data_IF_292003850171
#
_entry.id   IF_292003850171
#
_cell.length_a   1.000
_cell.length_b   1.000
_cell.length_c   1.000
_cell.angle_alpha   90.00
_cell.angle_beta   90.00
_cell.angle_gamma   90.00
#
_symmetry.space_group_name_H-M   'P 1'
#
loop_
_entity.id
_entity.type
_entity.pdbx_description
1 polymer ?
#
# COMPACT_ATOMS: atom_id res chain seq x y z
N UNK A 1 -1.07 -0.39 25.76
CA UNK A 1 -1.14 1.40 25.12
C UNK A 1 -2.62 1.65 25.77
N UNK A 2 -2.84 2.84 25.91
CA UNK A 2 -4.08 3.49 26.79
C UNK A 2 -5.18 3.48 25.65
N UNK A 3 -6.35 4.02 26.01
CA UNK A 3 -7.36 4.31 25.56
C UNK A 3 -7.33 5.27 23.97
N UNK A 4 -6.88 6.20 25.03
CA UNK A 4 -6.20 8.00 24.25
C UNK A 4 -5.83 7.39 23.11
N UNK A 5 -4.29 6.76 23.30
CA UNK A 5 -3.72 6.21 21.72
C UNK A 5 -4.60 5.73 20.92
N UNK A 6 -5.30 4.78 21.36
CA UNK A 6 -5.91 4.01 20.67
C UNK A 6 -7.05 4.81 19.52
N UNK A 7 -7.80 5.72 20.02
CA UNK A 7 -8.97 6.94 19.38
C UNK A 7 -7.58 7.54 18.33
N UNK A 8 -6.61 7.97 18.49
CA UNK A 8 -6.02 8.66 17.65
C UNK A 8 -5.10 7.66 16.31
N UNK A 9 -5.24 6.48 17.02
CA UNK A 9 -4.81 5.55 15.85
C UNK A 9 -6.01 5.39 14.85
N UNK A 10 -6.80 5.36 15.83
CA UNK A 10 -8.09 4.85 14.76
C UNK A 10 -8.99 6.10 14.27
N UNK A 11 -8.88 7.82 14.49
CA UNK A 11 -9.19 8.35 13.86
C UNK A 11 -7.93 9.06 12.73
N UNK A 12 -6.61 8.51 12.85
CA UNK A 12 -5.99 8.65 11.77
C UNK A 12 -6.15 7.65 10.29
N UNK A 13 -6.47 6.61 10.89
CA UNK A 13 -6.86 5.26 10.33
C UNK A 13 -8.06 6.04 8.99
N UNK A 14 -8.69 6.71 10.31
CA UNK A 14 -10.56 7.16 9.41
C UNK A 14 -10.11 8.11 8.49
N UNK A 15 -9.08 8.92 9.15
CA UNK A 15 -8.39 10.10 7.36
C UNK A 15 -8.13 9.77 6.80
N UNK A 16 -7.31 8.73 6.73
CA UNK A 16 -6.85 8.12 5.84
C UNK A 16 -7.30 7.54 4.89
N UNK A 17 -8.94 6.70 5.48
CA UNK A 17 -9.71 6.04 4.56
C UNK A 17 -10.47 6.95 3.42
N UNK A 18 -10.90 8.69 4.23
CA UNK A 18 -11.78 9.22 3.68
C UNK A 18 -11.05 9.98 2.40
N UNK A 19 -9.81 10.49 3.14
CA UNK A 19 -8.67 10.76 2.22
C UNK A 19 -8.42 10.12 0.60
N UNK A 20 -7.67 8.47 0.81
CA UNK A 20 -7.91 7.76 -0.17
C UNK A 20 -9.37 7.57 -1.19
N UNK A 21 -10.30 7.33 -0.21
CA UNK A 21 -11.43 7.12 -0.95
C UNK A 21 -11.94 8.15 -2.06
N UNK A 22 -11.89 9.90 -1.51
CA UNK A 22 -12.11 10.74 -2.42
C UNK A 22 -11.38 10.76 -3.29
N UNK A 23 -10.01 10.65 -3.36
CA UNK A 23 -9.21 10.62 -4.21
C UNK A 23 -9.36 9.71 -5.19
N UNK A 24 -9.50 8.72 -4.82
CA UNK A 24 -9.74 6.85 -6.05
C UNK A 24 -11.37 7.32 -6.64
N UNK A 25 -12.98 7.86 -5.83
CA UNK A 25 -13.56 8.24 -6.55
C UNK A 25 -13.78 9.18 -7.24
N UNK A 26 -12.65 10.12 -7.33
CA UNK A 26 -12.29 11.25 -8.79
C UNK A 26 -12.16 10.26 -9.87
N UNK A 27 -10.72 9.69 -9.60
CA UNK A 27 -10.43 8.94 -10.72
C UNK A 27 -11.19 8.06 -11.32
N UNK A 28 -12.10 7.22 -10.33
CA UNK A 28 -13.28 6.55 -11.20
C UNK A 28 -13.54 7.19 -11.76
N UNK A 29 -14.37 8.13 -11.87
CA UNK A 29 -15.19 9.46 -12.56
C UNK A 29 -14.44 9.68 -13.70
N UNK A 30 -13.08 9.51 -13.44
CA UNK A 30 -12.44 10.66 -14.49
C UNK A 30 -12.43 9.41 -15.24
N UNK A 31 -11.84 8.29 -14.91
CA UNK A 31 -11.75 7.14 -15.92
C UNK A 31 -13.27 6.78 -16.37
N UNK A 32 -14.29 6.84 -16.12
CA UNK A 32 -15.51 6.30 -16.97
C UNK A 32 -15.78 7.50 -17.94
N UNK A 33 -15.65 8.73 -17.52
CA UNK A 33 -15.71 10.43 -18.41
C UNK A 33 -14.68 9.81 -19.42
N UNK A 34 -13.84 9.65 -19.72
CA UNK A 34 -12.16 9.48 -20.28
C UNK A 34 -12.74 8.20 -21.52
N UNK A 35 -13.03 6.97 -20.80
CA UNK A 35 -13.73 6.10 -21.65
C UNK A 35 -14.98 6.28 -22.71
N UNK A 36 -15.99 7.28 -21.82
CA UNK A 36 -16.85 6.94 -22.50
C UNK A 36 -16.93 8.28 -23.70
N UNK A 37 -15.80 9.12 -23.40
CA UNK A 37 -15.10 10.39 -24.52
C UNK A 37 -14.62 9.57 -25.90
N UNK A 38 -14.42 8.42 -25.58
CA UNK A 38 -13.34 7.45 -26.87
C UNK A 38 -14.48 7.21 -27.87
N UNK A 39 -14.34 7.89 -29.03
CA UNK A 39 -14.66 7.56 -30.60
C UNK A 39 -14.59 6.07 -30.28
N UNK A 40 -16.10 5.48 -31.15
CA UNK A 40 -16.05 3.74 -31.99
C UNK A 40 -15.05 3.54 -32.93
N UNK A 41 -14.05 2.83 -32.86
CA UNK A 41 -13.10 2.04 -33.68
C UNK A 41 -14.09 2.29 -34.74
N UNK A 42 -13.37 2.18 -36.23
CA UNK A 42 -13.89 1.95 -37.43
C UNK A 42 -14.75 0.87 -37.79
N UNK A 43 -15.79 0.87 -38.10
CA UNK A 43 -16.72 -0.22 -39.02
C UNK A 43 -17.12 -0.66 -37.47
N UNK A 44 -17.04 -0.59 -36.85
CA UNK A 44 -17.82 -1.23 -35.12
C UNK A 44 -19.27 -0.03 -35.02
N UNK A 45 -19.66 -0.95 -34.05
CA UNK A 45 -21.68 -0.40 -34.27
C UNK A 45 -21.61 -0.32 -32.74
N UNK A 46 -22.67 0.77 -31.94
CA UNK A 46 -22.42 1.36 -30.75
C UNK A 46 -22.72 0.27 -29.45
N UNK A 47 -23.15 -0.87 -29.59
CA UNK A 47 -23.21 -2.23 -28.79
C UNK A 47 -21.67 -2.59 -28.56
N UNK A 48 -21.28 -3.06 -29.49
CA UNK A 48 -19.67 -3.62 -29.57
C UNK A 48 -18.56 -2.49 -29.00
N UNK A 49 -18.87 -1.31 -29.39
CA UNK A 49 -17.99 -0.17 -28.84
C UNK A 49 -18.29 -0.10 -27.09
N UNK A 50 -19.51 -0.07 -26.53
CA UNK A 50 -19.76 -0.21 -25.51
C UNK A 50 -18.69 -1.38 -24.47
N UNK A 51 -19.70 -2.55 -25.42
CA UNK A 51 -18.40 -3.73 -24.71
C UNK A 51 -16.97 -3.37 -24.66
N UNK A 52 -16.18 -2.55 -25.66
CA UNK A 52 -15.08 -2.68 -25.50
C UNK A 52 -14.57 -1.66 -24.63
N UNK A 53 -15.65 -0.20 -24.35
CA UNK A 53 -15.72 0.85 -23.06
C UNK A 53 -15.47 0.10 -21.61
N UNK A 54 -16.56 -0.91 -21.57
CA UNK A 54 -16.48 -2.08 -20.05
C UNK A 54 -15.04 -2.91 -20.23
N UNK A 55 -14.57 -3.22 -20.74
CA UNK A 55 -13.57 -3.64 -21.34
C UNK A 55 -12.18 -2.87 -20.81
N UNK A 56 -11.96 -1.65 -21.52
CA UNK A 56 -10.96 -1.10 -20.97
C UNK A 56 -11.15 -0.06 -19.37
N UNK A 57 -12.46 -0.16 -18.70
CA UNK A 57 -12.30 -0.35 -17.28
C UNK A 57 -12.18 -1.59 -16.56
N UNK A 58 -12.15 -2.36 -17.27
CA UNK A 58 -12.15 -3.91 -16.40
C UNK A 58 -10.87 -4.21 -16.08
N UNK A 59 -10.12 -3.43 -16.69
CA UNK A 59 -8.19 -3.86 -16.88
C UNK A 59 -8.09 -3.16 -15.91
N UNK A 60 -8.75 -1.94 -15.47
CA UNK A 60 -8.13 -1.11 -14.07
C UNK A 60 -8.48 -1.43 -13.07
N UNK A 61 -10.15 -1.93 -13.28
CA UNK A 61 -10.91 -2.17 -11.57
C UNK A 61 -11.84 -3.08 -12.26
N UNK A 62 -12.47 -3.85 -11.13
CA UNK A 62 -13.54 -4.93 -11.41
C UNK A 62 -14.52 -4.60 -11.01
N UNK A 63 -15.29 -4.47 -12.11
CA UNK A 63 -16.73 -3.93 -11.84
C UNK A 63 -17.41 -5.13 -12.18
N UNK A 64 -18.80 -5.34 -11.42
CA UNK A 64 -19.68 -6.71 -11.41
C UNK A 64 -20.65 -6.81 -12.73
N UNK A 65 -20.28 -8.26 -13.26
CA UNK A 65 -20.32 -8.90 -14.54
C UNK A 65 -21.84 -7.85 -14.86
N UNK A 66 -22.90 -7.75 -13.82
CA UNK A 66 -24.00 -7.01 -14.24
C UNK A 66 -24.23 -5.52 -14.84
N UNK A 67 -23.17 -5.10 -14.88
CA UNK A 67 -23.19 -3.67 -15.40
C UNK A 67 -22.26 -3.77 -16.71
N UNK A 68 -23.00 -3.28 -17.54
CA UNK A 68 -22.99 -3.14 -19.10
C UNK A 68 -23.07 -1.79 -19.35
N UNK A 69 -23.06 -1.11 -18.76
CA UNK A 69 -22.59 0.48 -19.20
C UNK A 69 -21.43 1.00 -18.53
N UNK A 70 -20.67 2.02 -19.26
CA UNK A 70 -19.65 2.75 -18.19
C UNK A 70 -20.22 3.61 -17.33
N UNK A 71 -21.32 4.23 -17.49
CA UNK A 71 -22.10 5.02 -16.64
C UNK A 71 -22.56 4.36 -15.41
N UNK A 72 -23.17 3.35 -15.43
CA UNK A 72 -23.69 2.49 -14.54
C UNK A 72 -22.65 2.06 -13.33
N UNK A 73 -21.35 2.12 -14.01
CA UNK A 73 -20.18 1.84 -12.42
C UNK A 73 -20.15 2.93 -11.64
N UNK A 74 -20.78 3.59 -11.75
CA UNK A 74 -21.07 5.39 -11.04
C UNK A 74 -22.46 5.22 -9.82
N UNK A 75 -23.00 4.17 -10.50
CA UNK A 75 -24.34 3.96 -9.23
C UNK A 75 -24.02 4.02 -8.11
N UNK A 76 -24.61 4.34 -7.07
CA UNK A 76 -24.22 4.53 -6.02
C UNK A 76 -24.06 3.26 -5.16
N UNK A 77 -25.22 2.20 -5.81
CA UNK A 77 -25.16 0.34 -5.03
C UNK A 77 -24.09 -0.03 -5.66
N UNK A 78 -23.59 0.45 -6.69
CA UNK A 78 -22.20 -0.35 -7.73
C UNK A 78 -20.64 0.12 -6.82
N UNK A 79 -21.13 1.73 -6.47
CA UNK A 79 -19.65 2.22 -6.04
C UNK A 79 -19.56 1.62 -4.43
N UNK A 80 -20.81 1.25 -3.91
CA UNK A 80 -20.77 0.80 -2.64
C UNK A 80 -20.23 -0.43 -2.63
N UNK A 81 -20.73 -1.29 -3.25
CA UNK A 81 -19.79 -2.75 -3.50
C UNK A 81 -17.86 -2.81 -3.96
N UNK A 82 -17.84 -1.29 -4.90
CA UNK A 82 -16.58 -1.26 -5.31
C UNK A 82 -15.83 -1.17 -4.32
N UNK A 83 -16.12 -0.36 -3.62
CA UNK A 83 -15.63 0.65 -1.82
C UNK A 83 -15.03 -0.79 -1.19
N UNK A 84 -15.93 -1.67 -1.27
CA UNK A 84 -15.28 -3.14 -0.45
C UNK A 84 -14.01 -4.02 -1.74
N UNK A 85 -15.19 -4.35 -2.29
CA UNK A 85 -14.37 -5.46 -3.25
C UNK A 85 -13.29 -4.93 -4.25
N UNK A 86 -12.91 -3.62 -4.03
CA UNK A 86 -11.74 -2.93 -5.21
C UNK A 86 -10.87 -1.91 -3.68
N UNK A 87 -11.48 -2.23 -2.71
CA UNK A 87 -10.71 -1.45 -1.48
C UNK A 87 -10.26 -0.03 -1.62
N UNK A 88 -11.49 0.98 -2.60
CA UNK A 88 -11.30 2.13 -3.01
C UNK A 88 -11.15 3.36 -1.52
N UNK A 89 -11.04 2.35 -0.16
CA UNK A 89 -10.45 3.31 0.67
C UNK A 89 -9.44 2.98 1.11
N UNK A 90 -8.72 2.25 0.59
CA UNK A 90 -7.16 2.20 0.84
C UNK A 90 -6.67 1.15 1.87
N UNK A 91 -7.62 0.35 2.32
CA UNK A 91 -7.94 -0.99 2.93
C UNK A 91 -8.16 -2.10 2.88
N UNK A 92 -7.37 -3.23 3.09
CA UNK A 92 -7.87 -4.39 2.68
C UNK A 92 -9.10 -4.78 4.02
N UNK A 93 -10.55 -5.21 2.65
CA UNK A 93 -11.58 -5.62 3.99
C UNK A 93 -11.72 -7.75 4.35
N UNK A 94 -10.39 -7.95 3.98
CA UNK A 94 -10.79 -9.09 4.24
C UNK A 94 -10.59 -9.22 6.53
N UNK A 95 -11.25 -10.28 6.59
CA UNK A 95 -11.07 -10.25 8.03
C UNK A 95 -9.57 -10.75 9.12
N UNK A 96 -9.67 -9.44 9.96
CA UNK A 96 -8.71 -9.13 11.11
C UNK A 96 -8.28 -11.03 11.42
N UNK A 97 -7.35 -11.34 11.21
CA UNK A 97 -6.69 -12.84 11.89
C UNK A 97 -5.42 -12.44 13.13
N UNK A 98 -6.00 -12.39 14.19
CA UNK A 98 -5.09 -12.38 15.33
C UNK A 98 -4.35 -13.41 15.44
N UNK A 99 -4.91 -14.55 15.25
CA UNK A 99 -3.46 -15.43 15.64
C UNK A 99 -2.31 -15.68 14.39
N UNK A 100 -2.49 -15.52 13.22
CA UNK A 100 -1.58 -15.14 12.22
C UNK A 100 -0.44 -13.95 12.17
N UNK A 101 -1.40 -12.60 12.85
CA UNK A 101 -0.95 -11.34 12.84
C UNK A 101 0.01 -11.79 14.18
N UNK A 102 -0.34 -12.26 15.18
CA UNK A 102 0.91 -12.62 16.33
C UNK A 102 1.81 -14.14 15.85
N UNK A 103 1.17 -14.69 14.93
CA UNK A 103 2.62 -15.99 14.31
C UNK A 103 3.79 -15.04 13.30
N UNK A 104 2.90 -14.20 12.76
CA UNK A 104 4.40 -13.11 11.92
C UNK A 104 5.02 -12.72 13.16
N UNK A 105 4.29 -11.70 14.02
CA UNK A 105 5.17 -11.11 14.71
C UNK A 105 6.29 -12.18 15.97
N UNK A 106 5.96 -13.29 16.17
CA UNK A 106 6.89 -13.35 16.55
C UNK A 106 8.20 -14.43 15.78
N UNK A 107 7.93 -14.59 14.34
CA UNK A 107 8.66 -15.08 13.09
C UNK A 107 10.00 -13.80 13.35
N UNK A 108 9.48 -12.74 13.28
CA UNK A 108 10.19 -11.17 13.26
C UNK A 108 10.98 -11.58 14.40
N UNK A 109 10.31 -11.79 15.15
CA UNK A 109 11.25 -11.58 16.73
C UNK A 109 12.23 -12.36 16.96
N UNK A 110 12.09 -13.87 16.54
CA UNK A 110 12.98 -14.57 16.50
C UNK A 110 14.19 -13.68 15.29
N UNK A 111 13.90 -13.73 14.39
CA UNK A 111 14.88 -13.10 13.82
C UNK A 111 15.47 -12.06 14.00
N UNK A 112 15.08 -11.10 14.67
CA UNK A 112 15.70 -9.84 15.75
C UNK A 112 16.70 -10.50 16.23
N UNK A 113 16.26 -11.54 17.51
CA UNK A 113 17.37 -11.53 18.10
C UNK A 113 18.38 -12.92 17.37
N UNK A 114 17.74 -13.40 16.77
CA UNK A 114 18.89 -14.00 15.83
C UNK A 114 20.11 -12.75 15.58
N UNK A 115 19.83 -12.16 15.18
CA UNK A 115 20.92 -10.81 14.50
C UNK A 115 21.47 -9.76 16.08
N UNK A 116 21.26 -10.27 16.92
CA UNK A 116 21.83 -10.04 18.35
C UNK A 116 21.67 -8.61 18.69
N UNK A 117 19.96 -7.99 18.16
CA UNK A 117 19.56 -6.62 18.30
C UNK A 117 18.80 -7.01 19.70
N UNK A 118 18.34 -6.11 20.87
CA UNK A 118 17.70 -5.97 21.62
C UNK A 118 16.71 -4.67 21.61
N UNK A 119 15.74 -4.91 21.00
CA UNK A 119 14.84 -3.56 21.48
C UNK A 119 13.93 -3.30 22.51
N UNK A 120 13.54 -2.54 22.86
CA UNK A 120 13.11 -1.82 23.99
C UNK A 120 11.67 -2.41 24.31
N UNK A 121 10.73 -2.63 23.27
CA UNK A 121 9.28 -3.16 22.93
C UNK A 121 9.56 -4.07 21.92
N UNK A 122 8.70 -5.33 21.21
CA UNK A 122 8.51 -5.51 20.37
C UNK A 122 7.08 -6.85 20.67
N UNK A 123 6.41 -6.06 19.44
CA UNK A 123 6.45 -5.86 18.42
C UNK A 123 5.94 -4.05 18.92
N UNK A 124 5.98 -3.15 17.65
CA UNK A 124 5.90 -1.63 18.12
C UNK A 124 4.21 -1.65 18.19
N UNK A 125 4.32 -1.16 19.70
CA UNK A 125 2.38 -1.19 20.14
C UNK A 125 1.62 -0.51 19.52
N UNK A 126 1.45 0.37 18.79
CA UNK A 126 1.03 1.31 17.64
C UNK A 126 0.98 0.12 16.27
N UNK A 127 1.82 -0.07 15.57
CA UNK A 127 1.59 -0.65 14.86
C UNK A 127 0.95 -2.37 15.08
N UNK A 128 1.30 -3.10 16.31
CA UNK A 128 0.84 -4.18 16.81
C UNK A 128 -0.94 -3.97 16.67
N UNK A 129 -1.46 -2.70 17.35
CA UNK A 129 -2.68 -2.46 17.43
C UNK A 129 -3.68 -1.78 16.55
N UNK A 130 -2.91 -1.37 15.25
CA UNK A 130 -3.11 -0.87 13.88
C UNK A 130 -3.80 -2.63 13.21
N UNK A 131 -2.87 -3.79 13.21
CA UNK A 131 -2.98 -4.64 12.90
C UNK A 131 -4.16 -5.49 13.51
N UNK A 132 -4.79 -4.99 14.56
CA UNK A 132 -5.81 -5.47 14.78
C UNK A 132 -7.50 -5.05 14.52
N UNK A 133 -7.26 -3.55 13.60
CA UNK A 133 -8.74 -2.99 13.44
C UNK A 133 -8.38 -3.44 11.50
N UNK A 134 -7.27 -3.80 10.78
CA UNK A 134 -7.22 -3.76 10.00
C UNK A 134 -6.25 -5.12 9.60
N UNK A 135 -6.74 -5.44 7.91
CA UNK A 135 -6.06 -6.97 7.84
C UNK A 135 -5.46 -6.58 7.32
N UNK A 136 -4.66 -5.03 6.25
CA UNK A 136 -3.85 -4.31 5.15
C UNK A 136 -4.57 -2.74 4.93
N UNK A 137 -2.84 -2.41 4.76
CA UNK A 137 -4.10 -1.10 4.15
C UNK A 137 -2.77 -0.66 2.84
N UNK A 138 -3.45 -0.63 2.33
CA UNK A 138 -3.10 -0.64 0.46
C UNK A 138 -3.22 0.95 0.17
N UNK A 139 -1.82 1.78 -0.76
CA UNK A 139 -1.70 2.98 -1.05
C UNK A 139 -2.97 3.53 -1.80
N UNK A 140 -2.90 4.64 -2.36
CA UNK A 140 -3.95 5.32 -3.46
C UNK A 140 -4.31 4.95 -4.48
N UNK A 141 -4.79 5.09 -5.54
CA UNK A 141 -4.97 4.71 -6.74
C UNK A 141 -5.91 3.37 -6.96
N UNK A 142 -6.36 3.18 -8.56
CA UNK A 142 -7.53 2.25 -8.79
C UNK A 142 -6.78 0.85 -8.47
N UNK A 143 -7.05 -0.58 -8.46
CA UNK A 143 -6.53 -1.27 -8.66
C UNK A 143 -5.54 -1.73 -9.53
N UNK A 144 -5.67 -1.49 -10.53
CA UNK A 144 -4.11 -1.67 -11.11
C UNK A 144 -3.11 -1.08 -11.32
N UNK A 145 -3.37 0.23 -10.88
CA UNK A 145 -1.92 0.94 -10.34
C UNK A 145 -1.41 0.67 -9.32
N UNK A 146 -2.01 0.40 -8.22
CA UNK A 146 -1.94 -0.21 -6.94
C UNK A 146 -0.99 -1.36 -7.01
N UNK A 147 -1.47 -2.23 -7.99
CA UNK A 147 -0.73 -3.36 -8.13
C UNK A 147 0.72 -3.18 -9.14
N UNK A 148 1.29 -2.30 -9.78
CA UNK A 148 2.19 -1.93 -10.60
C UNK A 148 3.31 -0.57 -9.97
N UNK A 149 2.50 0.09 -9.01
CA UNK A 149 3.06 1.06 -8.62
C UNK A 149 3.14 1.47 -6.75
N UNK A 150 2.35 0.46 -6.25
CA UNK A 150 2.10 0.85 -4.81
C UNK A 150 2.45 0.18 -3.95
N UNK A 151 3.27 0.26 -3.07
CA UNK A 151 3.73 -0.78 -1.65
C UNK A 151 2.64 -0.24 -0.85
N UNK A 152 2.21 -1.60 -0.24
CA UNK A 152 1.44 -1.65 0.97
C UNK A 152 2.27 -0.50 1.90
N UNK A 153 1.11 -0.53 3.21
CA UNK A 153 1.82 0.03 4.16
C UNK A 153 2.05 -1.44 5.28
N UNK A 154 0.84 -2.06 5.30
CA UNK A 154 0.77 -3.01 6.28
C UNK A 154 -0.15 -4.20 4.98
N UNK A 155 1.00 -5.33 4.23
CA UNK A 155 0.38 -6.42 3.73
C UNK A 155 -0.88 -7.56 3.99
N UNK A 156 -1.77 -7.47 4.14
CA UNK A 156 -2.75 -8.50 4.21
C UNK A 156 -1.71 -9.75 4.51
N UNK A 157 -2.21 -10.38 5.51
CA UNK A 157 -1.73 -11.81 5.20
C UNK A 157 -2.89 -12.85 5.37
N UNK A 158 -2.34 -13.88 4.13
CA UNK A 158 -2.64 -14.84 3.61
C UNK A 158 -2.26 -15.96 3.68
N UNK A 159 -2.52 -17.30 3.70
CA UNK A 159 -1.92 -18.90 4.30
C UNK A 159 -1.09 -18.90 2.89
N UNK A 160 0.39 -18.70 2.89
CA UNK A 160 1.39 -19.19 1.71
C UNK A 160 2.23 -17.73 1.56
N UNK A 161 1.89 -16.82 2.06
CA UNK A 161 2.66 -15.45 1.34
C UNK A 161 3.04 -15.10 2.82
N UNK A 162 3.08 -15.32 4.20
CA UNK A 162 4.04 -15.37 5.30
C UNK A 162 5.14 -15.53 5.46
N UNK A 163 5.89 -16.51 4.93
CA UNK A 163 7.23 -16.75 5.25
C UNK A 163 8.30 -15.71 4.45
N UNK A 164 7.91 -15.29 3.34
CA UNK A 164 8.74 -14.27 2.72
C UNK A 164 8.97 -12.62 3.36
N UNK A 165 7.47 -12.74 4.16
CA UNK A 165 7.10 -11.30 5.33
C UNK A 165 8.13 -11.62 6.60
N UNK A 166 7.95 -12.66 6.94
CA UNK A 166 9.24 -13.07 8.19
C UNK A 166 10.90 -13.10 7.89
N UNK A 167 10.61 -13.61 7.22
CA UNK A 167 12.47 -13.62 6.66
C UNK A 167 13.10 -12.03 6.32
N UNK A 168 12.03 -11.19 6.20
CA UNK A 168 12.24 -9.63 5.72
C UNK A 168 12.71 -9.02 6.77
N UNK A 169 13.33 -9.41 7.68
CA UNK A 169 14.21 -8.41 8.70
C UNK A 169 15.97 -8.37 8.71
N UNK A 170 15.99 -6.78 8.18
CA UNK A 170 17.30 -6.37 7.96
C UNK A 170 18.00 -5.92 9.34
N UNK A 171 19.58 -5.89 9.54
CA UNK A 171 20.42 -4.98 10.47
C UNK A 171 21.07 -4.63 9.12
N UNK A 172 21.15 -3.06 9.22
CA UNK A 172 22.16 -2.34 8.58
C UNK A 172 23.65 -3.08 9.20
N UNK A 173 24.15 -2.79 7.91
CA UNK A 173 25.96 -3.30 8.15
C UNK A 173 26.81 -1.80 8.43
N UNK A 174 27.06 -1.87 9.40
CA UNK A 174 27.98 -0.63 9.79
C UNK A 174 29.18 -0.58 9.47
N UNK A 175 29.45 0.45 9.06
CA UNK A 175 31.16 0.28 8.15
C UNK A 175 32.25 0.44 8.88
N UNK A 176 32.06 0.17 10.38
CA UNK A 176 33.13 0.42 11.43
C UNK A 176 34.39 -0.74 11.67
N UNK A 177 34.30 -1.28 10.22
CA UNK A 177 35.26 -2.08 10.16
C UNK A 177 35.96 -1.82 8.53
N UNK A 178 35.72 -1.12 7.78
CA UNK A 178 36.06 -0.36 6.57
C UNK A 178 36.11 -1.24 5.01
N UNK A 179 35.50 -2.54 5.42
CA UNK A 179 34.98 -4.13 4.45
C UNK A 179 34.06 -4.25 4.54
N UNK A 180 32.71 -3.78 4.33
CA UNK A 180 31.98 -4.36 4.61
C UNK A 180 30.71 -4.33 3.47
N UNK A 181 30.38 -6.00 3.51
CA UNK A 181 29.52 -6.00 2.63
C UNK A 181 28.04 -4.83 2.60
N UNK A 182 27.13 -5.05 1.19
CA UNK A 182 26.24 -3.97 1.65
C UNK A 182 25.42 -4.83 1.32
N UNK A 183 23.94 -4.48 1.83
CA UNK A 183 23.12 -5.05 2.37
C UNK A 183 21.64 -4.04 1.50
N UNK A 184 20.31 -4.57 1.91
CA UNK A 184 19.36 -3.23 1.49
C UNK A 184 19.33 -1.99 1.67
N UNK A 185 19.75 -2.17 2.84
CA UNK A 185 19.52 -0.65 3.83
C UNK A 185 20.86 0.10 3.55
N UNK A 186 21.54 -0.47 2.76
CA UNK A 186 22.74 0.92 2.21
C UNK A 186 22.30 1.89 1.69
N UNK A 187 22.55 2.74 2.48
CA UNK A 187 22.08 4.36 1.50
C UNK A 187 20.64 4.80 1.69
N UNK A 188 19.90 3.81 2.37
CA UNK A 188 18.78 4.32 3.11
C UNK A 188 18.65 4.86 4.21
N UNK A 189 18.15 6.19 4.50
CA UNK A 189 17.63 7.18 5.50
C UNK A 189 19.10 7.27 6.51
N UNK A 190 20.05 7.41 5.92
CA UNK A 190 21.58 8.03 6.37
C UNK A 190 21.87 8.37 7.35
N UNK A 191 20.67 9.32 7.69
CA UNK A 191 20.68 10.13 8.81
C UNK A 191 20.14 9.62 9.77
N UNK A 192 19.68 8.30 10.02
CA UNK A 192 19.48 7.58 10.91
C UNK A 192 20.19 6.24 11.18
N UNK A 193 20.62 6.18 12.49
CA UNK A 193 21.34 4.92 13.23
C UNK A 193 19.83 4.03 13.27
N UNK A 194 19.98 2.84 12.32
CA UNK A 194 18.97 1.85 12.63
C UNK A 194 19.63 0.71 13.21
N UNK A 195 18.71 0.27 14.10
CA UNK A 195 19.75 -1.05 14.94
C UNK A 195 18.86 -2.45 13.98
N UNK A 196 17.78 -2.33 13.53
CA UNK A 196 16.80 -3.24 13.00
C UNK A 196 15.75 -2.44 12.04
N UNK A 197 15.57 -3.03 10.90
CA UNK A 197 14.15 -2.86 10.28
C UNK A 197 13.95 -4.54 9.94
N UNK A 198 12.33 -4.06 9.99
CA UNK A 198 11.94 -5.48 8.83
C UNK A 198 10.51 -4.74 8.42
N UNK A 199 10.08 -5.44 7.28
CA UNK A 199 9.09 -5.23 6.16
C UNK A 199 7.94 -5.65 6.54
N UNK A 200 7.08 -4.38 6.87
CA UNK A 200 5.55 -4.62 7.16
C UNK A 200 4.32 -4.92 6.01
N UNK A 201 5.01 -3.92 4.83
CA UNK A 201 4.07 -3.62 3.39
C UNK A 201 5.25 -4.54 1.95
N UNK A 202 4.80 -5.61 1.17
CA UNK A 202 5.13 -5.47 0.28
C UNK A 202 4.96 -4.34 -1.04
N UNK A 203 5.90 -4.19 -2.47
CA UNK A 203 6.04 -3.66 -2.90
C UNK A 203 6.16 -3.94 -4.38
N UNK A 204 5.77 -3.59 -5.46
CA UNK A 204 5.36 -4.33 -7.11
C UNK A 204 6.95 -4.90 -7.15
N UNK A 205 8.10 -4.28 -6.55
CA UNK A 205 9.48 -4.59 -7.26
C UNK A 205 10.43 -4.81 -6.12
N UNK A 206 10.64 -5.90 -6.41
CA UNK A 206 12.13 -6.45 -5.44
C UNK A 206 12.25 -6.26 -3.90
N UNK A 207 12.83 -5.51 -3.18
CA UNK A 207 12.95 -5.38 -1.82
C UNK A 207 12.17 -4.33 -1.21
N UNK A 208 11.54 -2.87 -2.36
CA UNK A 208 10.17 -2.23 -2.36
C UNK A 208 9.29 -2.57 -1.23
N UNK A 209 9.31 -1.26 -0.43
CA UNK A 209 7.98 -1.47 0.72
C UNK A 209 8.09 -0.85 1.72
N UNK A 210 7.34 -0.89 2.88
CA UNK A 210 7.24 0.14 3.83
C UNK A 210 8.02 -0.96 5.07
N UNK A 211 8.60 -0.14 5.99
CA UNK A 211 9.27 -0.59 6.89
C UNK A 211 9.04 -0.17 8.31
N UNK A 212 9.36 -0.89 9.06
CA UNK A 212 8.93 -1.00 10.34
C UNK A 212 10.69 -0.62 11.10
N UNK A 213 11.34 0.43 11.55
CA UNK A 213 12.91 0.98 11.84
C UNK A 213 12.69 1.21 13.22
N UNK A 214 13.35 0.30 14.01
CA UNK A 214 14.24 0.50 15.05
C UNK A 214 15.54 1.73 15.07
N UNK A 215 15.09 2.91 15.44
CA UNK A 215 16.27 3.86 14.65
C UNK A 215 16.55 5.00 16.09
N UNK A 216 17.09 5.59 15.87
CA UNK A 216 17.50 7.46 16.29
C UNK A 216 18.47 8.14 15.46
N UNK A 217 18.03 9.08 15.64
CA UNK A 217 19.13 10.45 14.99
C UNK A 217 19.61 11.33 15.92
N UNK A 218 20.95 12.09 15.17
CA UNK A 218 20.96 13.66 16.21
C UNK A 218 19.99 14.21 16.78
N UNK A 219 19.14 15.11 16.03
CA UNK A 219 17.89 15.45 16.83
C UNK A 219 17.25 14.94 17.69
N UNK A 220 17.49 13.37 17.84
CA UNK A 220 16.13 12.45 18.78
C UNK A 220 16.98 11.09 19.31
N UNK A 221 17.34 11.39 20.11
CA UNK A 221 17.99 10.19 20.32
C UNK A 221 18.00 9.46 21.35
N UNK A 222 16.70 9.16 21.54
CA UNK A 222 15.81 8.33 21.68
C UNK A 222 15.55 7.30 20.69
N UNK A 223 16.04 5.80 21.32
CA UNK A 223 16.06 4.56 20.41
C UNK A 223 13.94 4.02 20.19
N UNK A 224 13.61 4.35 19.02
CA UNK A 224 11.88 4.04 19.10
C UNK A 224 11.98 3.23 17.97
N UNK A 225 10.78 2.56 17.62
CA UNK A 225 10.40 2.34 16.26
C UNK A 225 9.93 3.46 15.59
N UNK A 226 10.09 3.37 14.42
CA UNK A 226 9.55 4.63 13.53
C UNK A 226 9.39 3.63 11.95
N UNK A 227 8.72 4.54 11.06
CA UNK A 227 8.04 4.28 10.03
C UNK A 227 8.78 4.75 8.73
N UNK A 228 8.62 3.83 7.59
CA UNK A 228 9.08 4.07 6.04
C UNK A 228 9.18 3.60 4.80
N UNK A 229 8.92 4.31 3.92
CA UNK A 229 8.91 3.42 2.64
C UNK A 229 9.71 3.52 1.78
N UNK A 230 10.22 2.76 0.93
CA UNK A 230 11.36 2.75 -0.23
C UNK A 230 10.69 1.90 -1.51
N UNK A 231 10.72 2.48 -2.71
CA UNK A 231 10.74 1.61 -4.02
C UNK A 231 12.00 1.64 -4.82
N UNK A 232 12.76 1.34 -4.40
CA UNK A 232 13.90 1.14 -5.02
C UNK A 232 14.67 1.83 -5.47
N UNK A 233 14.13 3.18 -5.91
CA UNK A 233 14.88 4.26 -6.56
C UNK A 233 15.01 5.77 -5.64
N UNK A 234 13.70 5.06 -4.80
CA UNK A 234 13.50 6.33 -3.81
C UNK A 234 13.17 5.88 -2.34
N UNK A 235 13.40 6.47 -1.70
CA UNK A 235 13.11 6.51 0.11
C UNK A 235 12.84 7.92 0.78
N UNK A 236 11.77 7.34 2.11
CA UNK A 236 10.83 8.56 2.11
C UNK A 236 11.30 8.88 3.51
N UNK A 237 10.69 9.93 4.02
CA UNK A 237 11.40 10.44 4.98
C UNK A 237 11.04 9.53 6.11
N UNK A 238 11.40 9.49 7.62
CA UNK A 238 11.37 8.73 8.63
C UNK A 238 10.12 9.13 9.51
N UNK A 239 9.09 8.29 9.81
CA UNK A 239 7.91 9.11 10.56
C UNK A 239 8.20 9.04 12.17
N UNK A 240 7.91 9.13 12.95
CA UNK A 240 7.70 9.11 14.40
C UNK A 240 6.73 7.91 14.86
N UNK A 241 5.69 8.32 14.32
CA UNK A 241 4.37 7.22 14.54
C UNK A 241 3.32 6.67 13.59
N UNK A 242 2.45 5.96 13.43
CA UNK A 242 2.13 5.04 11.98
C UNK A 242 1.11 6.57 12.33
N UNK A 243 0.63 7.43 12.86
CA UNK A 243 -0.78 8.70 12.58
C UNK A 243 -0.04 9.60 11.68
N UNK A 244 1.55 10.28 11.53
CA UNK A 244 2.17 10.67 10.89
C UNK A 244 2.28 10.03 9.47
N UNK A 245 2.86 8.64 9.79
CA UNK A 245 3.21 7.93 8.23
C UNK A 245 1.68 7.37 7.66
N UNK A 246 1.00 7.47 8.25
CA UNK A 246 -0.94 7.25 7.38
C UNK A 246 -1.04 8.59 6.65
N UNK A 247 -0.65 10.00 7.44
CA UNK A 247 -1.15 11.47 6.04
C UNK A 247 0.33 11.15 5.19
N UNK A 248 1.38 11.03 5.68
CA UNK A 248 2.22 10.52 4.19
C UNK A 248 1.66 9.85 3.18
N UNK A 249 1.24 8.67 4.05
CA UNK A 249 1.09 7.61 2.99
C UNK A 249 -0.05 7.66 2.43
N UNK A 250 -1.59 8.58 3.14
CA UNK A 250 -2.23 8.84 2.42
C UNK A 250 -1.90 9.40 0.60
N UNK A 251 -0.78 9.88 0.22
CA UNK A 251 -0.49 10.82 -0.69
C UNK A 251 0.91 10.23 -1.37
N UNK A 252 1.49 9.48 -0.95
CA UNK A 252 2.47 8.79 -1.38
C UNK A 252 1.94 7.85 -2.75
N UNK A 253 2.80 8.36 -4.14
CA UNK A 253 2.45 7.90 -5.65
C UNK A 253 1.30 7.85 -6.09
N UNK A 254 0.15 8.50 -5.15
CA UNK A 254 -0.93 8.98 -6.01
C UNK A 254 -1.02 9.09 -7.76
N UNK A 255 -2.05 7.91 -7.81
CA UNK A 255 -2.26 7.46 -9.52
C UNK A 255 -3.19 9.39 -9.64
N UNK A 256 -2.04 10.05 -10.63
CA UNK A 256 -2.22 11.18 -10.94
C UNK A 256 -3.66 10.94 -12.48
N UNK A 257 -4.07 11.68 -12.82
CA UNK A 257 -4.86 11.76 -14.19
C UNK A 257 -4.33 11.56 -15.45
N UNK A 258 -3.02 12.05 -15.43
CA UNK A 258 -2.11 11.63 -16.52
C UNK A 258 -1.88 9.96 -16.50
N UNK A 259 -1.05 9.68 -15.21
CA UNK A 259 -1.35 8.12 -14.91
C UNK A 259 -2.10 7.46 -15.42
N UNK A 260 -3.52 7.99 -15.15
CA UNK A 260 -4.68 7.33 -15.12
C UNK A 260 -4.67 7.25 -17.16
N UNK A 261 -4.21 8.50 -17.63
CA UNK A 261 -4.84 8.52 -19.17
C UNK A 261 -3.88 7.66 -19.73
N UNK A 262 -2.24 7.29 -19.09
CA UNK A 262 -1.74 6.34 -19.82
C UNK A 262 -1.90 4.72 -19.75
N UNK A 263 -2.49 4.60 -18.28
CA UNK A 263 -3.38 3.02 -17.82
C UNK A 263 -4.57 3.05 -18.75
N UNK A 264 -4.93 3.69 -19.44
CA UNK A 264 -6.25 3.59 -20.57
C UNK A 264 -5.58 2.74 -21.81
N UNK A 265 -6.36 1.40 -21.95
CA UNK A 265 -6.14 1.03 -23.07
C UNK A 265 -7.16 1.53 -23.66
N UNK A 266 -6.92 2.21 -25.12
CA UNK A 266 -7.55 3.09 -25.97
C UNK A 266 -8.61 1.92 -27.08
N UNK A 267 -9.93 2.23 -26.91
CA UNK A 267 -10.78 1.34 -28.14
C UNK A 267 -10.36 0.42 -29.16
N UNK A 268 -9.73 1.42 -30.14
CA UNK A 268 -8.82 1.02 -31.35
C UNK A 268 -7.85 -0.32 -31.26
N UNK A 269 -7.08 0.05 -29.68
CA UNK A 269 -5.85 -1.13 -29.18
C UNK A 269 -6.73 -2.87 -28.55
N UNK A 270 -7.81 -2.13 -28.48
CA UNK A 270 -8.10 -3.08 -27.72
C UNK A 270 -9.40 -4.06 -29.38
N UNK A 271 -9.70 -3.52 -29.98
CA UNK A 271 -10.15 -4.25 -31.10
C UNK A 271 -8.93 -4.19 -31.78
N UNK A 272 -7.87 -4.61 -31.68
CA UNK A 272 -7.11 -5.19 -32.54
C UNK A 272 -6.37 -6.43 -31.80
N UNK A 273 -7.43 -6.83 -30.36
CA UNK A 273 -6.82 -8.39 -30.37
C UNK A 273 -7.82 -9.39 -30.72
#
# INVERSE_FOLDING_TARGET
MNQERREQIEAALRRYRETVLQHNLFLLRTLVEKVEAEPPPPNWNEPAAQSLRMQAIQELIEVPESIEVPRDVLDKGVISSLIWSASLEGVDDDPVDPSLRREYFAGIQVGIIERGVEAAEFPPSDLEYLCTIVSGITGPGLPFHRETSQSDFITPLRPGKMEAIMEAVCVPIRNDTGEGEHNQLTWLWEDWEIAVAFKIGGGPRGWGGSYALYCRNEDNDQWKWRYGVHDEEWYSDVYDNVEEFLEFYAHFNEQTEEDLEDDITSLEGLASF
#
